data_IF_550959410478
#
_entry.id   IF_550959410478
#
_cell.length_a   1.000
_cell.length_b   1.000
_cell.length_c   1.000
_cell.angle_alpha   90.00
_cell.angle_beta   90.00
_cell.angle_gamma   90.00
#
_symmetry.space_group_name_H-M   'P 1'
#
loop_
_entity.id
_entity.type
_entity.pdbx_description
1 polymer ?
#
# COMPACT_ATOMS: atom_id res chain seq x y z
N UNK A 1 59.84 7.37 2.18
CA UNK A 1 58.55 7.32 3.43
C UNK A 1 57.01 7.83 2.82
N UNK A 2 56.96 6.68 2.59
CA UNK A 2 55.90 6.29 1.35
C UNK A 2 54.49 6.81 1.70
N UNK A 3 53.87 7.09 1.23
CA UNK A 3 52.50 7.97 1.28
C UNK A 3 51.59 6.66 1.07
N UNK A 4 51.51 5.45 1.74
CA UNK A 4 50.91 4.49 1.60
C UNK A 4 49.86 3.62 2.52
N UNK A 5 50.04 4.34 3.86
CA UNK A 5 49.53 3.63 4.94
C UNK A 5 47.67 4.76 5.49
N UNK A 6 47.66 5.83 4.98
CA UNK A 6 46.65 6.07 5.78
C UNK A 6 45.30 6.76 4.84
N UNK A 7 45.06 5.47 4.05
CA UNK A 7 43.51 4.89 3.42
C UNK A 7 43.15 4.39 3.76
N UNK A 8 43.14 3.30 4.25
CA UNK A 8 42.69 1.94 4.24
C UNK A 8 42.24 2.16 5.73
N UNK A 9 42.52 2.76 6.68
CA UNK A 9 41.80 3.00 8.26
C UNK A 9 40.47 3.59 8.32
N UNK A 10 40.14 4.45 7.18
CA UNK A 10 38.65 4.77 6.70
C UNK A 10 37.87 4.25 5.99
N UNK A 11 38.39 3.73 4.77
CA UNK A 11 37.46 2.43 4.63
C UNK A 11 36.71 1.38 5.27
N UNK A 12 37.40 0.47 6.30
CA UNK A 12 37.17 0.16 7.56
C UNK A 12 36.63 1.02 8.69
N UNK A 13 36.30 1.40 8.71
CA UNK A 13 35.74 2.40 9.70
C UNK A 13 34.28 2.44 9.06
N UNK A 14 34.30 2.58 8.05
CA UNK A 14 32.99 3.08 7.32
C UNK A 14 32.46 2.34 7.17
N UNK A 15 33.24 1.13 6.51
CA UNK A 15 32.29 -0.32 6.40
C UNK A 15 31.95 -0.84 7.76
N UNK A 16 32.28 -0.96 8.93
CA UNK A 16 31.34 -1.38 10.12
C UNK A 16 30.79 -0.90 10.86
N UNK A 17 31.07 0.59 10.76
CA UNK A 17 29.41 1.50 10.88
C UNK A 17 28.36 1.11 9.90
N UNK A 18 28.63 0.79 9.24
CA UNK A 18 27.12 0.75 7.73
C UNK A 18 27.10 -0.84 8.24
N UNK A 19 28.02 -1.65 8.43
CA UNK A 19 27.60 -3.06 9.17
C UNK A 19 26.29 -3.00 10.44
N UNK A 20 27.24 -2.09 10.99
CA UNK A 20 26.63 -2.40 12.79
C UNK A 20 25.22 -1.28 12.37
N UNK A 21 24.81 -0.67 12.05
CA UNK A 21 23.55 0.46 11.17
C UNK A 21 22.91 -0.23 10.28
N UNK A 22 22.98 -1.42 9.92
CA UNK A 22 22.58 -2.52 8.98
C UNK A 22 22.22 -3.51 9.67
N UNK A 23 23.19 -3.98 11.00
CA UNK A 23 22.55 -5.73 11.66
C UNK A 23 21.53 -4.49 12.73
N UNK A 24 21.67 -3.33 13.28
CA UNK A 24 20.80 -2.63 14.30
C UNK A 24 19.37 -2.51 13.64
N UNK A 25 19.09 -1.97 12.58
CA UNK A 25 18.04 -1.79 11.75
C UNK A 25 17.04 -3.44 11.49
N UNK A 26 18.13 -4.15 11.01
CA UNK A 26 17.50 -5.12 10.57
C UNK A 26 17.02 -6.14 12.02
N UNK A 27 17.38 -5.65 13.66
CA UNK A 27 17.46 -6.39 14.58
C UNK A 27 16.24 -5.80 15.15
N UNK A 28 15.36 -4.50 14.82
CA UNK A 28 14.39 -4.14 15.42
C UNK A 28 13.18 -4.37 14.48
N UNK A 29 13.40 -4.80 13.03
CA UNK A 29 12.53 -5.43 12.25
C UNK A 29 11.69 -6.28 12.19
N UNK A 30 12.18 -7.41 12.91
CA UNK A 30 11.63 -8.83 13.32
C UNK A 30 10.32 -8.56 14.33
N UNK A 31 9.18 -8.54 14.13
CA UNK A 31 7.91 -9.01 15.41
C UNK A 31 8.15 -9.86 16.14
N UNK A 32 8.14 -9.38 17.76
CA UNK A 32 8.33 -10.34 18.72
C UNK A 32 8.12 -11.20 18.40
N UNK A 33 8.53 -12.45 19.16
CA UNK A 33 7.98 -13.85 18.62
C UNK A 33 6.60 -13.96 19.84
N UNK A 34 5.78 -13.34 20.76
CA UNK A 34 4.80 -13.55 20.93
C UNK A 34 3.74 -13.03 20.45
N UNK A 35 4.01 -11.54 19.56
CA UNK A 35 3.17 -11.20 18.54
C UNK A 35 2.70 -12.13 17.09
N UNK A 36 3.97 -12.93 16.93
CA UNK A 36 3.91 -14.22 15.62
C UNK A 36 2.62 -14.59 16.43
N UNK A 37 3.19 -15.05 17.52
CA UNK A 37 1.91 -16.95 18.23
C UNK A 37 1.07 -16.22 18.29
N UNK A 38 0.62 -15.20 18.73
CA UNK A 38 -0.99 -14.34 18.39
C UNK A 38 -1.52 -13.75 17.12
N UNK A 39 -0.50 -14.03 16.23
CA UNK A 39 -1.23 -14.07 14.85
C UNK A 39 -1.20 -15.16 14.04
N UNK A 40 -0.90 -16.17 14.63
CA UNK A 40 -1.14 -17.29 13.95
C UNK A 40 -2.75 -17.77 14.26
N UNK A 41 -3.72 -17.00 15.33
CA UNK A 41 -4.85 -17.47 15.47
C UNK A 41 -5.98 -16.19 15.13
N UNK A 42 -5.51 -15.32 14.61
CA UNK A 42 -6.34 -13.89 14.33
C UNK A 42 -5.51 -13.88 12.89
N UNK A 43 -6.37 -13.22 12.17
CA UNK A 43 -6.09 -13.15 10.14
C UNK A 43 -5.87 -11.51 10.06
N UNK A 44 -6.31 -10.60 10.91
CA UNK A 44 -6.49 -9.19 11.20
C UNK A 44 -5.22 -8.87 11.77
N UNK A 45 -4.56 -9.47 12.49
CA UNK A 45 -3.31 -9.01 13.40
C UNK A 45 -2.30 -9.88 12.91
N UNK A 46 -2.33 -10.79 12.17
CA UNK A 46 -1.58 -11.82 11.12
C UNK A 46 -1.12 -10.26 10.20
N UNK A 47 -2.06 -10.07 9.74
CA UNK A 47 -1.89 -8.74 8.59
C UNK A 47 -1.19 -7.29 8.97
N UNK A 48 -1.62 -6.52 10.19
CA UNK A 48 -1.13 -6.37 10.66
C UNK A 48 0.64 -6.31 10.65
N UNK A 49 1.00 -6.88 11.50
CA UNK A 49 2.26 -7.23 12.15
C UNK A 49 3.08 -8.08 10.56
N UNK A 50 2.78 -8.51 9.88
CA UNK A 50 3.51 -8.76 8.69
C UNK A 50 3.35 -7.29 7.77
N UNK A 51 2.79 -6.58 7.54
CA UNK A 51 2.67 -5.11 6.56
C UNK A 51 3.45 -3.88 7.19
N UNK A 52 3.22 -3.83 8.74
CA UNK A 52 3.85 -3.00 9.45
C UNK A 52 5.82 -3.22 9.22
N UNK A 53 5.79 -4.94 9.45
CA UNK A 53 7.04 -5.21 9.23
C UNK A 53 7.73 -5.03 7.28
N UNK A 54 6.68 -5.12 7.05
CA UNK A 54 6.95 -5.33 5.31
C UNK A 54 7.29 -3.35 4.60
N UNK A 55 6.43 -2.78 5.44
CA UNK A 55 6.79 -1.41 4.84
C UNK A 55 7.47 -0.28 4.53
N UNK A 56 8.51 -0.81 5.33
CA UNK A 56 9.94 -0.14 4.68
C UNK A 56 10.48 -0.17 3.50
N UNK A 57 10.20 -1.65 2.98
CA UNK A 57 10.66 -2.49 1.72
C UNK A 57 9.61 -2.87 0.69
N UNK A 58 8.66 -2.54 0.84
CA UNK A 58 7.36 -2.65 -0.06
C UNK A 58 7.62 -2.50 -1.22
N UNK A 59 7.28 -1.15 -1.24
CA UNK A 59 7.63 -0.86 -2.88
C UNK A 59 8.64 -1.50 -3.72
N UNK A 60 9.72 -1.33 -3.33
CA UNK A 60 11.48 -1.96 -3.55
C UNK A 60 10.57 -3.21 -3.49
N UNK A 61 9.94 -4.28 -2.73
CA UNK A 61 10.02 -5.35 -3.28
C UNK A 61 8.83 -5.87 -4.61
N UNK A 62 7.65 -4.79 -4.48
CA UNK A 62 6.97 -5.17 -5.48
C UNK A 62 6.93 -4.36 -6.55
N UNK A 63 7.80 -3.72 -6.47
CA UNK A 63 8.11 -3.06 -7.75
C UNK A 63 7.03 -1.46 -7.80
N UNK A 64 6.42 -1.22 -6.87
CA UNK A 64 5.66 -0.24 -6.56
C UNK A 64 6.42 1.18 -6.79
N UNK A 65 6.01 1.85 -7.38
CA UNK A 65 6.41 3.25 -8.56
C UNK A 65 5.13 4.33 -8.54
N UNK A 66 5.62 5.62 -8.94
CA UNK A 66 4.66 6.72 -9.06
C UNK A 66 5.05 7.55 -10.51
N UNK A 67 5.57 6.69 -11.24
CA UNK A 67 6.21 6.99 -13.04
C UNK A 67 5.25 6.94 -13.78
N UNK A 68 5.66 7.42 -14.88
CA UNK A 68 4.17 7.43 -16.00
C UNK A 68 4.02 5.80 -15.83
N UNK A 69 4.74 4.92 -16.11
CA UNK A 69 3.92 3.76 -16.58
C UNK A 69 2.93 2.70 -15.55
N UNK A 70 3.06 3.48 -13.98
CA UNK A 70 2.52 2.80 -13.02
C UNK A 70 0.66 4.06 -13.09
N UNK A 71 1.32 4.97 -13.52
CA UNK A 71 0.14 6.33 -13.77
C UNK A 71 -0.58 5.61 -14.63
N UNK A 72 -0.35 5.65 -15.97
CA UNK A 72 -0.69 4.54 -17.32
C UNK A 72 -1.49 3.70 -16.86
N UNK A 73 -1.08 2.77 -15.84
CA UNK A 73 -1.71 1.46 -15.56
C UNK A 73 -3.43 1.69 -14.72
N UNK A 74 -2.57 2.17 -13.46
CA UNK A 74 -3.78 2.64 -12.60
C UNK A 74 -5.58 3.25 -13.10
N UNK A 75 -5.10 4.71 -14.67
CA UNK A 75 -5.57 4.64 -15.18
C UNK A 75 -6.24 4.14 -16.49
N UNK A 76 -5.46 3.45 -16.97
CA UNK A 76 -6.37 2.01 -18.27
C UNK A 76 -7.56 1.56 -17.42
N UNK A 77 -6.89 0.83 -16.38
CA UNK A 77 -7.76 0.14 -15.53
C UNK A 77 -8.89 0.52 -14.87
N UNK A 78 -8.99 1.58 -14.53
CA UNK A 78 -9.93 2.81 -13.85
C UNK A 78 -10.87 3.20 -14.87
N UNK A 79 -10.20 3.40 -16.06
CA UNK A 79 -11.11 4.04 -17.16
C UNK A 79 -12.20 3.01 -17.48
N UNK A 80 -11.12 1.49 -17.64
CA UNK A 80 -12.10 0.29 -18.43
C UNK A 80 -13.22 -0.38 -17.60
N UNK A 81 -13.05 -0.10 -15.96
CA UNK A 81 -14.04 -0.54 -14.99
C UNK A 81 -15.56 0.95 -14.71
N UNK A 82 -14.87 1.67 -14.74
CA UNK A 82 -16.09 2.77 -15.18
C UNK A 82 -16.60 3.30 -16.44
N UNK A 83 -16.10 2.70 -17.14
CA UNK A 83 -16.74 2.54 -18.54
C UNK A 83 -16.64 3.66 -19.38
N UNK A 84 -15.61 4.35 -19.36
CA UNK A 84 -14.84 5.42 -20.04
C UNK A 84 -14.01 6.83 -18.95
N UNK A 85 -13.99 7.69 -19.60
CA UNK A 85 -12.93 8.65 -18.88
C UNK A 85 -14.07 9.35 -17.88
N UNK A 86 -13.46 9.60 -16.78
CA UNK A 86 -14.43 10.50 -15.47
C UNK A 86 -14.28 12.04 -16.22
N UNK A 87 -15.37 12.80 -17.06
CA UNK A 87 -15.24 14.02 -17.14
C UNK A 87 -15.02 15.23 -15.81
N UNK A 88 -15.23 14.59 -14.92
CA UNK A 88 -15.01 15.85 -13.41
C UNK A 88 -14.21 14.58 -12.27
N UNK A 89 -13.25 14.95 -12.29
CA UNK A 89 -12.58 14.42 -11.04
C UNK A 89 -13.69 14.48 -9.87
N UNK A 90 -13.43 13.53 -9.20
CA UNK A 90 -13.47 12.75 -7.67
C UNK A 90 -13.01 14.27 -6.75
N UNK A 91 -14.11 14.95 -6.06
CA UNK A 91 -13.49 15.72 -4.95
C UNK A 91 -12.78 15.01 -3.48
N UNK A 92 -13.71 14.05 -3.55
CA UNK A 92 -13.17 13.29 -1.88
C UNK A 92 -13.07 12.04 -2.71
N UNK A 93 -11.64 11.46 -2.31
CA UNK A 93 -11.41 9.75 -2.64
C UNK A 93 -10.80 8.97 -1.58
N UNK A 94 -11.58 7.87 -1.36
CA UNK A 94 -10.98 6.98 -0.45
C UNK A 94 -10.15 6.08 -0.93
N UNK A 95 -8.95 5.90 -0.56
CA UNK A 95 -8.62 4.06 -0.81
C UNK A 95 -8.67 3.10 0.42
N UNK A 96 -9.00 1.61 -0.11
CA UNK A 96 -9.00 0.87 1.16
C UNK A 96 -7.97 -0.22 0.74
N UNK A 97 -7.29 -0.58 2.03
CA UNK A 97 -6.43 -1.34 2.15
C UNK A 97 -5.14 -1.25 0.91
N UNK A 98 -4.80 0.27 1.01
CA UNK A 98 -4.69 1.55 -0.07
C UNK A 98 -2.66 0.68 0.09
N UNK A 99 -2.05 -0.15 1.28
CA UNK A 99 -0.92 -0.40 1.97
C UNK A 99 0.25 1.31 1.45
N UNK A 100 0.85 1.08 0.62
CA UNK A 100 1.77 2.39 0.32
C UNK A 100 1.15 3.59 -0.58
N UNK A 101 0.06 3.12 -1.05
CA UNK A 101 -1.08 4.29 -1.73
C UNK A 101 -0.92 4.09 -3.32
N UNK A 102 -0.47 2.92 -3.55
CA UNK A 102 -0.07 2.79 -5.33
C UNK A 102 -1.37 2.89 -5.89
N UNK A 103 -2.49 2.81 -5.72
CA UNK A 103 -3.67 2.97 -7.21
C UNK A 103 -4.10 4.81 -6.50
N UNK A 104 -4.03 5.00 -5.11
CA UNK A 104 -5.30 6.60 -5.17
C UNK A 104 -4.25 7.28 -5.84
N UNK A 105 -2.71 7.10 -5.61
CA UNK A 105 -1.70 8.27 -5.72
C UNK A 105 -1.42 8.47 -6.78
N UNK A 106 -1.23 6.95 -7.90
CA UNK A 106 -1.00 6.90 -9.35
C UNK A 106 -2.66 7.86 -9.91
N UNK A 107 -3.57 7.56 -9.44
CA UNK A 107 -5.18 8.00 -10.00
C UNK A 107 -5.10 9.81 -9.66
N UNK A 108 -4.67 9.81 -8.61
CA UNK A 108 -4.75 11.50 -8.39
C UNK A 108 -3.39 12.10 -9.10
N UNK A 109 -2.92 11.29 -9.70
CA UNK A 109 -1.26 12.09 -10.87
C UNK A 109 -2.11 12.11 -12.23
N UNK A 110 -2.91 10.85 -12.38
CA UNK A 110 -3.78 10.84 -14.04
C UNK A 110 -4.85 12.16 -13.62
N UNK A 111 -5.41 13.05 -12.60
CA UNK A 111 -5.93 13.59 -12.63
C UNK A 111 -7.70 13.14 -12.05
N UNK A 112 -7.65 12.19 -11.98
CA UNK A 112 -9.14 11.28 -11.39
C UNK A 112 -9.62 11.60 -10.30
N UNK A 113 -9.10 11.91 -8.98
CA UNK A 113 -8.79 12.46 -7.93
C UNK A 113 -8.19 13.78 -7.59
N UNK A 114 -8.76 14.67 -6.66
CA UNK A 114 -8.14 15.84 -6.19
C UNK A 114 -7.82 16.03 -5.06
N UNK A 115 -8.29 15.51 -4.15
CA UNK A 115 -7.92 15.10 -2.66
C UNK A 115 -8.18 13.69 -2.28
N UNK A 116 -7.70 13.19 -1.23
CA UNK A 116 -7.60 11.62 -0.94
C UNK A 116 -7.08 11.21 0.45
N UNK A 117 -7.70 10.16 0.92
CA UNK A 117 -7.27 9.92 2.49
C UNK A 117 -7.08 8.15 1.77
N UNK A 118 -5.97 7.82 2.56
CA UNK A 118 -5.31 6.39 2.67
C UNK A 118 -5.99 5.59 3.32
N UNK A 119 -6.52 4.72 3.41
CA UNK A 119 -6.31 3.40 4.81
C UNK A 119 -5.94 2.32 4.94
N UNK A 120 -5.52 1.64 5.43
CA UNK A 120 -4.86 0.25 5.60
C UNK A 120 -4.81 -0.44 7.06
N UNK A 121 -4.94 -1.19 7.50
CA UNK A 121 -4.87 -1.61 8.94
C UNK A 121 -3.60 -1.57 9.62
N UNK A 122 -2.61 -1.87 8.69
CA UNK A 122 -1.28 -1.33 9.31
C UNK A 122 -0.75 0.17 9.13
N UNK A 123 -0.78 0.60 10.36
CA UNK A 123 0.31 1.82 10.76
C UNK A 123 1.22 2.07 9.94
N UNK A 124 2.56 1.08 9.60
CA UNK A 124 3.58 1.61 8.96
C UNK A 124 3.48 1.38 7.33
N UNK A 125 2.16 1.02 6.76
CA UNK A 125 1.08 1.01 5.31
C UNK A 125 1.21 2.35 5.34
N UNK A 126 -0.03 3.07 6.17
CA UNK A 126 -0.39 4.65 6.51
C UNK A 126 0.80 5.39 5.95
N UNK A 127 1.74 5.07 7.00
CA UNK A 127 3.09 5.91 7.09
C UNK A 127 3.80 5.96 6.23
N UNK A 128 3.45 5.25 5.02
CA UNK A 128 4.69 5.31 3.87
C UNK A 128 3.80 6.00 2.60
N UNK A 129 2.43 5.52 2.79
CA UNK A 129 1.57 6.56 2.33
C UNK A 129 1.76 7.63 2.18
N UNK A 130 1.75 8.25 3.03
CA UNK A 130 1.41 9.39 3.16
C UNK A 130 3.33 10.01 3.27
N UNK A 131 4.54 9.80 3.13
CA UNK A 131 5.48 10.49 2.71
C UNK A 131 5.23 9.97 1.35
N UNK A 132 4.76 8.91 0.81
CA UNK A 132 5.06 8.84 -0.92
C UNK A 132 4.17 10.03 -1.91
N UNK A 133 2.80 10.57 -0.38
CA UNK A 133 1.87 11.51 -0.87
C UNK A 133 3.13 12.62 -0.67
N UNK A 134 3.38 12.98 0.18
CA UNK A 134 4.11 14.52 0.44
C UNK A 134 5.43 14.24 -0.71
N UNK A 135 6.13 13.57 -1.29
CA UNK A 135 6.93 13.60 -2.19
C UNK A 135 6.34 13.30 -3.49
N UNK A 136 5.17 13.42 -3.88
CA UNK A 136 4.57 13.81 -5.37
C UNK A 136 3.85 15.39 -5.06
N UNK A 137 3.52 15.93 -3.92
CA UNK A 137 2.74 16.78 -3.75
C UNK A 137 1.96 16.39 -3.93
N UNK A 138 0.93 15.46 -3.32
CA UNK A 138 -0.46 15.42 -3.45
C UNK A 138 -0.84 15.46 -2.63
N UNK A 139 -2.13 16.27 -2.42
CA UNK A 139 -3.43 16.53 -0.73
C UNK A 139 -3.86 14.61 -0.41
N UNK A 140 -2.84 14.25 0.29
CA UNK A 140 -3.61 13.26 0.75
C UNK A 140 -3.51 12.76 2.39
N UNK A 141 -4.99 12.36 3.06
CA UNK A 141 -4.41 11.97 4.42
C UNK A 141 -4.32 10.44 4.57
N UNK A 142 -3.37 9.96 5.86
CA UNK A 142 -3.52 8.77 6.33
C UNK A 142 -4.25 8.80 7.85
N UNK A 143 -5.62 7.62 7.47
CA UNK A 143 -6.17 6.44 8.67
C UNK A 143 -5.80 5.34 8.53
N UNK A 144 -5.41 4.93 9.72
CA UNK A 144 -4.86 3.62 10.20
C UNK A 144 -7.10 3.18 10.33
N UNK A 145 -7.16 2.15 9.38
CA UNK A 145 -8.67 1.70 9.91
C UNK A 145 -8.82 0.04 9.38
N UNK A 146 -10.16 -0.49 9.84
CA UNK A 146 -10.50 -1.71 9.43
C UNK A 146 -11.28 -1.59 8.75
N UNK A 147 -11.35 -1.77 7.47
CA UNK A 147 -12.55 -1.88 6.58
C UNK A 147 -14.16 -2.36 6.93
N UNK A 148 -13.92 -3.43 7.84
CA UNK A 148 -14.98 -3.71 8.95
C UNK A 148 -15.83 -2.96 9.37
N UNK A 149 -15.10 -1.65 9.80
CA UNK A 149 -15.27 -0.74 10.44
C UNK A 149 -15.10 0.55 10.38
N UNK A 150 -15.41 1.40 9.26
CA UNK A 150 -14.48 2.49 8.82
C UNK A 150 -14.78 3.71 9.67
N UNK A 151 -13.91 4.31 9.97
CA UNK A 151 -14.17 5.34 11.33
C UNK A 151 -14.61 6.91 10.48
N UNK A 152 -15.62 6.63 9.06
CA UNK A 152 -16.35 7.69 8.36
C UNK A 152 -17.69 8.20 8.48
N UNK A 153 -18.04 9.41 8.52
CA UNK A 153 -19.34 9.94 8.29
C UNK A 153 -20.33 9.11 6.86
N UNK A 154 -21.24 8.38 7.39
CA UNK A 154 -22.11 8.28 5.93
C UNK A 154 -21.89 9.35 4.78
N UNK A 155 -21.94 8.79 3.72
CA UNK A 155 -21.82 9.88 2.65
C UNK A 155 -21.00 10.51 2.79
N UNK A 156 -19.34 10.43 2.77
CA UNK A 156 -18.36 11.32 3.21
C UNK A 156 -17.54 11.29 1.68
N UNK A 157 -17.50 10.44 1.00
CA UNK A 157 -16.77 10.17 -0.08
C UNK A 157 -17.91 10.29 -1.85
N UNK A 158 -16.90 10.80 -2.81
CA UNK A 158 -17.38 10.57 -4.04
C UNK A 158 -16.62 9.49 -4.94
N UNK A 159 -15.72 8.92 -4.33
CA UNK A 159 -14.69 7.63 -5.18
C UNK A 159 -14.19 6.58 -4.10
N UNK A 160 -14.90 5.32 -3.61
CA UNK A 160 -13.90 4.80 -3.11
C UNK A 160 -12.99 4.01 -4.01
N UNK A 161 -12.11 3.14 -4.02
CA UNK A 161 -11.11 2.51 -4.66
C UNK A 161 -10.34 1.32 -3.96
N UNK A 162 -9.92 0.54 -4.95
CA UNK A 162 -8.93 -0.18 -3.53
C UNK A 162 -8.13 -1.37 -4.87
N UNK A 163 -7.36 -1.88 -4.53
CA UNK A 163 -5.98 -2.69 -5.49
C UNK A 163 -5.26 -3.92 -4.35
N UNK A 164 -5.73 -4.98 -5.17
CA UNK A 164 -5.57 -6.31 -4.35
C UNK A 164 -5.48 -6.33 -2.94
N UNK A 165 -6.87 -6.26 -2.27
CA UNK A 165 -6.96 -6.29 -1.05
C UNK A 165 -8.20 -6.71 -0.11
N UNK A 166 -9.16 -7.16 -1.19
CA UNK A 166 -10.49 -7.83 -0.85
C UNK A 166 -10.21 -9.38 -0.24
N UNK A 167 -9.27 -9.65 -1.08
CA UNK A 167 -8.52 -11.33 -0.61
C UNK A 167 -7.73 -11.46 1.08
N UNK A 168 -7.34 -10.67 1.80
CA UNK A 168 -7.05 -10.03 2.65
C UNK A 168 -8.49 -9.84 3.81
N UNK A 169 -9.77 -9.93 3.46
CA UNK A 169 -10.61 -9.27 4.34
C UNK A 169 -11.69 -10.38 4.80
N UNK A 170 -11.75 -10.72 5.88
CA UNK A 170 -12.64 -11.75 6.44
C UNK A 170 -13.77 -12.14 6.32
N UNK A 171 -14.56 -10.69 6.41
CA UNK A 171 -16.13 -10.40 6.31
C UNK A 171 -16.06 -9.16 5.42
N UNK A 172 -16.38 -10.00 3.97
CA UNK A 172 -16.40 -8.86 2.88
C UNK A 172 -17.83 -8.47 2.68
N UNK A 173 -18.56 -9.10 3.36
CA UNK A 173 -20.00 -8.77 3.06
C UNK A 173 -19.95 -7.51 4.01
N UNK A 174 -19.36 -7.35 5.29
CA UNK A 174 -19.21 -6.31 6.35
C UNK A 174 -18.57 -5.17 5.62
N UNK A 175 -17.60 -5.61 5.34
CA UNK A 175 -16.62 -4.22 4.09
C UNK A 175 -17.31 -3.92 3.42
N UNK A 176 -17.76 -4.43 2.50
CA UNK A 176 -18.83 -3.63 1.33
C UNK A 176 -19.97 -2.85 1.98
N UNK A 177 -21.15 -3.43 3.21
CA UNK A 177 -21.71 -2.17 3.50
C UNK A 177 -20.85 -1.03 4.26
N UNK A 178 -19.67 -1.43 4.58
CA UNK A 178 -19.21 0.29 5.31
C UNK A 178 -18.61 0.92 4.11
N UNK A 179 -18.49 -0.17 2.79
CA UNK A 179 -18.00 0.71 2.07
C UNK A 179 -19.05 1.86 0.97
N UNK A 180 -20.14 1.18 0.94
CA UNK A 180 -21.05 1.46 0.93
C UNK A 180 -22.12 2.89 1.42
N UNK A 181 -21.66 2.37 2.80
CA UNK A 181 -22.02 3.48 3.98
C UNK A 181 -21.35 4.76 3.46
N UNK A 182 -20.37 4.83 3.40
CA UNK A 182 -19.19 6.23 3.10
C UNK A 182 -19.38 6.92 1.95
N UNK A 183 -19.59 5.95 1.00
CA UNK A 183 -20.16 6.55 -0.83
C UNK A 183 -21.73 7.30 -0.30
N UNK A 184 -20.88 8.33 -1.07
CA UNK A 184 -22.06 9.77 -1.33
C UNK A 184 -22.94 9.04 -2.75
N UNK A 185 -24.60 9.22 -2.78
CA UNK A 185 -25.58 8.56 -3.25
C UNK A 185 -24.82 9.14 -5.07
N UNK A 186 -24.53 8.27 -5.42
CA UNK A 186 -23.87 8.64 -7.38
C UNK A 186 -22.51 8.41 -6.82
N UNK A 187 -21.62 8.42 -6.18
CA UNK A 187 -20.46 8.12 -6.14
C UNK A 187 -19.96 6.60 -6.61
N UNK A 188 -18.73 6.12 -6.81
CA UNK A 188 -18.01 4.78 -7.39
C UNK A 188 -17.40 4.42 -6.39
N UNK A 189 -17.81 2.61 -6.57
CA UNK A 189 -17.03 1.77 -5.75
C UNK A 189 -15.61 1.14 -6.90
N UNK A 190 -14.55 1.06 -7.17
CA UNK A 190 -13.84 0.69 -7.94
C UNK A 190 -12.98 -0.24 -7.24
N UNK A 191 -12.93 -1.46 -7.34
CA UNK A 191 -11.54 -2.80 -6.89
C UNK A 191 -10.96 -3.40 -8.13
N UNK A 192 -9.90 -3.30 -8.08
CA UNK A 192 -9.23 -4.62 -8.83
C UNK A 192 -7.96 -4.82 -8.51
N UNK A 193 -7.08 -5.71 -9.18
CA UNK A 193 -5.94 -6.11 -9.09
C UNK A 193 -5.92 -7.30 -8.22
N UNK A 194 -7.44 -7.96 -7.75
CA UNK A 194 -7.23 -9.12 -7.20
C UNK A 194 -6.97 -10.59 -7.75
N UNK A 195 -6.46 -11.53 -6.85
CA UNK A 195 -5.90 -12.26 -7.60
C UNK A 195 -7.39 -13.66 -8.13
N UNK A 196 -7.02 -14.06 -9.07
CA UNK A 196 -8.76 -14.71 -9.80
C UNK A 196 -7.29 -16.19 -9.78
N UNK A 197 -8.38 -17.13 -9.13
CA UNK A 197 -8.05 -18.54 -9.30
C UNK A 197 -7.24 -19.04 -10.73
N UNK A 198 -7.74 -18.60 -11.71
CA UNK A 198 -7.30 -18.61 -13.16
C UNK A 198 -5.42 -18.38 -13.31
N UNK A 199 -5.40 -16.74 -12.74
CA UNK A 199 -4.00 -16.29 -12.49
C UNK A 199 -2.99 -16.63 -11.72
N UNK A 200 -3.68 -17.52 -10.38
CA UNK A 200 -3.38 -17.42 -9.27
C UNK A 200 -2.64 -19.29 -9.86
N UNK A 201 -3.72 -20.17 -10.34
CA UNK A 201 -2.72 -21.29 -11.11
C UNK A 201 -1.69 -21.20 -11.66
N UNK A 202 -1.76 -19.95 -12.90
CA UNK A 202 -1.35 -20.21 -14.21
C UNK A 202 0.25 -19.79 -13.52
N UNK A 203 0.34 -18.77 -12.45
CA UNK A 203 1.78 -18.28 -11.52
C UNK A 203 2.29 -19.19 -10.74
N UNK A 204 1.29 -20.49 -10.31
CA UNK A 204 1.72 -21.55 -9.45
C UNK A 204 2.80 -22.41 -10.01
N UNK A 205 2.19 -22.64 -11.67
CA UNK A 205 2.75 -23.30 -12.36
C UNK A 205 4.12 -22.95 -13.20
N UNK A 206 4.39 -21.82 -13.55
CA UNK A 206 5.18 -20.57 -13.84
C UNK A 206 6.45 -20.69 -12.83
N UNK A 207 6.05 -20.28 -11.87
CA UNK A 207 6.82 -20.38 -10.25
C UNK A 207 8.15 -21.74 -10.00
N UNK A 208 6.73 -22.76 -10.94
CA UNK A 208 7.64 -24.30 -10.65
C UNK A 208 8.47 -24.48 -11.77
N UNK A 209 8.56 -23.66 -12.96
CA UNK A 209 9.32 -23.89 -14.00
C UNK A 209 10.71 -23.17 -13.72
N UNK A 210 11.05 -22.49 -12.87
CA UNK A 210 12.15 -21.64 -12.29
C UNK A 210 12.76 -22.03 -11.05
#
# INVERSE_FOLDING_TARGET
MAPDEMTNDIGDAVSDAVSDAVSDAVSDAVPPVDALDAAWSDPKLANVVYHDWEAATYDDKWSISYDDRCIEYARDIFDRLVGGQMHVPAETALEIGGGTGFFLLNLMQSGVATSGTVTDISQGMVNQAVRNAEQLGLQVSGQVADVEELPFDDASFDLVVGHAFLHHIPDVDQALREIMRVLRPGGRFVVCGEPTRKGDFVARRLSRLT
#
